data_IF_044089742941
#
_entry.id   IF_044089742941
#
_cell.length_a   1.000
_cell.length_b   1.000
_cell.length_c   1.000
_cell.angle_alpha   90.00
_cell.angle_beta   90.00
_cell.angle_gamma   90.00
#
_symmetry.space_group_name_H-M   'P 1'
#
loop_
_entity.id
_entity.type
_entity.pdbx_description
1 polymer ?
#
# COMPACT_ATOMS: atom_id res chain seq x y z
N UNK A 1 15.50 12.39 0.23
CA UNK A 1 14.85 11.50 -0.79
C UNK A 1 14.88 10.45 0.15
N UNK A 2 14.14 9.59 -0.21
CA UNK A 2 14.09 7.89 0.43
C UNK A 2 14.14 7.06 -1.04
N UNK A 3 15.33 6.39 -1.48
CA UNK A 3 15.98 5.33 -2.00
C UNK A 3 15.95 4.16 -1.77
N UNK A 4 15.40 3.31 -3.04
CA UNK A 4 15.40 1.99 -2.42
C UNK A 4 16.81 1.19 -2.30
N UNK A 5 16.99 1.10 -1.12
CA UNK A 5 18.12 -0.04 -0.51
C UNK A 5 18.05 -1.40 -1.30
N UNK A 6 17.12 -2.11 -1.33
CA UNK A 6 16.84 -3.78 -1.32
C UNK A 6 15.82 -3.68 -2.15
N UNK A 7 15.08 -4.77 -2.89
CA UNK A 7 13.86 -5.33 -3.22
C UNK A 7 12.85 -4.87 -4.36
N UNK A 8 11.89 -4.71 -4.69
CA UNK A 8 11.17 -4.57 -5.79
C UNK A 8 10.07 -3.27 -5.84
N UNK A 9 10.35 -2.01 -6.48
CA UNK A 9 9.91 -1.06 -6.26
C UNK A 9 10.10 0.43 -7.24
N UNK A 10 9.94 1.75 -7.24
CA UNK A 10 10.63 2.50 -7.85
C UNK A 10 11.52 3.13 -6.94
N UNK A 11 12.71 3.45 -7.81
CA UNK A 11 14.06 3.95 -7.30
C UNK A 11 13.61 5.38 -6.30
N UNK A 12 12.50 6.19 -6.95
CA UNK A 12 12.25 7.12 -5.85
C UNK A 12 10.92 7.10 -6.93
N UNK A 13 9.80 7.82 -5.25
CA UNK A 13 8.57 8.18 -5.19
C UNK A 13 8.41 8.20 -3.38
N UNK A 14 6.61 8.75 -3.17
CA UNK A 14 6.43 8.49 -1.98
C UNK A 14 6.37 6.96 -1.48
N UNK A 15 6.98 6.95 -0.66
CA UNK A 15 7.16 5.58 0.75
C UNK A 15 6.43 6.21 2.26
N UNK A 16 5.89 5.07 2.31
CA UNK A 16 5.16 5.09 3.81
C UNK A 16 6.53 4.70 4.83
N UNK A 17 6.52 5.80 5.64
CA UNK A 17 7.55 5.29 6.60
C UNK A 17 7.45 4.16 7.69
N UNK A 18 6.20 3.89 7.94
CA UNK A 18 5.42 3.17 9.36
C UNK A 18 4.79 2.50 8.84
N UNK A 19 3.96 1.23 8.89
CA UNK A 19 3.11 0.56 9.02
C UNK A 19 2.62 0.10 10.76
N UNK A 20 1.41 0.52 11.09
CA UNK A 20 1.35 0.35 12.18
C UNK A 20 2.18 0.79 13.65
N UNK A 21 2.54 0.14 14.22
CA UNK A 21 3.83 -0.39 14.98
C UNK A 21 5.39 -0.74 14.34
N UNK A 22 5.56 -0.94 12.88
CA UNK A 22 6.33 -1.32 12.49
C UNK A 22 6.66 -0.07 11.35
N UNK A 23 8.71 0.53 11.60
CA UNK A 23 9.23 0.91 10.77
C UNK A 23 9.62 0.34 9.48
N UNK A 24 8.98 0.52 8.52
CA UNK A 24 9.51 0.60 7.02
C UNK A 24 10.77 0.98 6.51
N UNK A 25 11.20 2.21 6.98
CA UNK A 25 11.93 2.69 6.25
C UNK A 25 13.68 3.01 7.20
N UNK A 26 14.75 2.68 6.92
CA UNK A 26 16.14 2.86 8.01
C UNK A 26 16.78 3.75 7.36
N UNK A 27 17.47 4.68 7.90
CA UNK A 27 18.08 5.57 7.59
C UNK A 27 19.84 4.77 6.99
N UNK A 28 19.90 5.07 5.50
CA UNK A 28 21.13 4.99 5.53
C UNK A 28 22.49 5.07 6.50
N UNK A 29 23.22 4.30 6.50
CA UNK A 29 24.03 4.40 7.27
C UNK A 29 25.11 5.60 6.83
N UNK A 30 25.76 6.52 7.09
CA UNK A 30 26.62 7.64 6.94
C UNK A 30 25.32 9.14 6.43
N UNK A 31 24.35 9.11 6.91
CA UNK A 31 23.95 10.69 7.10
C UNK A 31 24.47 11.27 8.72
N UNK A 32 25.00 12.05 8.46
CA UNK A 32 25.61 12.46 9.97
C UNK A 32 24.65 13.14 10.98
N UNK A 33 24.57 12.04 11.85
CA UNK A 33 23.80 11.69 12.96
C UNK A 33 23.73 13.09 14.07
N UNK A 34 22.02 13.65 13.82
CA UNK A 34 21.91 14.36 14.96
C UNK A 34 21.96 13.88 16.02
N UNK A 35 23.20 13.94 16.68
CA UNK A 35 23.17 13.40 18.58
C UNK A 35 21.98 13.35 19.17
N UNK A 36 21.50 12.19 20.06
CA UNK A 36 20.50 12.46 20.98
C UNK A 36 20.98 13.72 21.68
N UNK A 37 20.36 14.68 21.91
CA UNK A 37 20.22 15.76 22.88
C UNK A 37 19.34 15.31 24.35
N UNK A 38 20.23 15.52 25.55
CA UNK A 38 20.06 14.75 26.33
C UNK A 38 18.80 15.50 27.20
N UNK A 39 17.89 14.62 27.39
CA UNK A 39 16.29 14.36 28.04
C UNK A 39 16.49 15.46 29.49
N UNK A 40 15.67 16.45 29.70
CA UNK A 40 15.58 16.85 30.88
C UNK A 40 14.95 16.09 31.59
N UNK A 41 14.55 15.84 33.37
CA UNK A 41 13.68 14.61 33.89
C UNK A 41 12.57 14.80 33.57
N UNK A 42 11.50 14.30 33.59
CA UNK A 42 10.07 13.86 33.04
C UNK A 42 9.42 14.48 33.69
N UNK A 43 8.66 15.80 33.18
CA UNK A 43 7.33 16.25 33.28
C UNK A 43 6.29 15.42 33.22
N UNK A 44 5.45 15.00 34.18
CA UNK A 44 4.64 13.81 34.18
C UNK A 44 3.02 14.41 33.12
N UNK A 45 3.43 14.85 31.64
CA UNK A 45 2.65 15.90 30.83
C UNK A 45 1.17 14.46 30.94
N UNK A 46 0.12 14.94 31.04
CA UNK A 46 -0.96 13.87 31.28
C UNK A 46 -1.12 13.47 29.56
N UNK A 47 -1.29 11.79 29.18
CA UNK A 47 -1.09 11.34 28.08
C UNK A 47 -1.99 12.59 26.97
N UNK A 48 -1.94 12.79 26.11
CA UNK A 48 -2.65 13.29 25.45
C UNK A 48 -4.04 12.11 24.61
N UNK A 49 -5.08 13.35 25.20
CA UNK A 49 -6.61 12.27 24.77
C UNK A 49 -6.00 11.65 23.60
N UNK A 50 -6.36 10.40 23.01
CA UNK A 50 -5.71 10.22 21.66
C UNK A 50 -7.33 10.20 20.96
N UNK A 51 -6.78 11.19 19.65
CA UNK A 51 -8.09 11.82 19.46
C UNK A 51 -8.61 10.12 18.44
N UNK A 52 -10.06 9.60 18.42
CA UNK A 52 -10.30 8.88 18.00
C UNK A 52 -9.55 8.34 16.51
N UNK A 53 -9.59 7.12 16.80
CA UNK A 53 -8.67 6.47 15.48
C UNK A 53 -9.38 6.41 14.77
N UNK A 54 -9.34 7.26 13.79
CA UNK A 54 -10.22 7.72 12.63
C UNK A 54 -9.68 6.55 11.41
N UNK A 55 -10.26 5.48 10.58
CA UNK A 55 -10.37 3.88 9.75
C UNK A 55 -9.57 5.10 8.04
N UNK A 56 -8.21 4.47 8.47
CA UNK A 56 -8.06 4.89 6.93
C UNK A 56 -8.43 4.03 5.86
N UNK A 57 -8.95 4.91 4.73
CA UNK A 57 -9.39 4.38 3.64
C UNK A 57 -8.57 4.01 2.33
N UNK A 58 -8.37 3.01 2.08
CA UNK A 58 -7.68 2.64 1.05
C UNK A 58 -7.82 1.83 -0.33
N UNK A 59 -8.18 2.95 -1.08
CA UNK A 59 -8.50 2.52 -2.55
C UNK A 59 -7.52 1.78 -3.36
N UNK A 60 -7.51 0.50 -3.92
CA UNK A 60 -7.01 -0.21 -4.32
C UNK A 60 -7.46 -0.35 -6.29
N UNK A 61 -6.97 0.19 -7.11
CA UNK A 61 -7.05 -0.36 -8.38
C UNK A 61 -5.93 -1.14 -8.92
N UNK A 62 -6.68 -1.81 -10.06
CA UNK A 62 -6.19 -2.82 -11.12
C UNK A 62 -5.27 -2.06 -11.94
N UNK A 63 -3.94 -1.98 -12.32
CA UNK A 63 -3.06 -1.24 -13.59
C UNK A 63 -3.64 -1.88 -14.80
N UNK A 64 -4.26 -2.89 -15.17
CA UNK A 64 -4.66 -3.41 -16.30
C UNK A 64 -5.92 -4.31 -15.86
N UNK A 65 -6.63 -4.80 -16.88
CA UNK A 65 -7.56 -5.68 -16.81
C UNK A 65 -7.59 -6.58 -15.85
N UNK A 66 -8.53 -6.65 -14.36
CA UNK A 66 -8.79 -7.43 -13.59
C UNK A 66 -9.81 -7.29 -12.99
N UNK A 67 -10.25 -8.64 -12.12
CA UNK A 67 -11.25 -8.41 -11.39
C UNK A 67 -10.66 -7.82 -10.00
N UNK A 68 -12.01 -7.71 -9.11
CA UNK A 68 -11.74 -7.39 -7.84
C UNK A 68 -11.36 -8.81 -6.88
N UNK A 69 -11.70 -9.60 -7.26
CA UNK A 69 -11.60 -10.99 -6.59
C UNK A 69 -9.91 -11.21 -6.44
N UNK A 70 -9.05 -10.99 -8.09
CA UNK A 70 -7.47 -11.29 -7.97
C UNK A 70 -7.09 -9.56 -6.80
N UNK A 71 -7.31 -8.58 -6.94
CA UNK A 71 -7.02 -7.47 -5.84
C UNK A 71 -7.31 -8.04 -4.45
N UNK A 72 -8.27 -8.50 -3.99
CA UNK A 72 -8.43 -9.05 -3.08
C UNK A 72 -7.24 -9.81 -2.65
N UNK A 73 -7.35 -10.87 -3.26
CA UNK A 73 -6.15 -12.34 -3.33
C UNK A 73 -4.99 -11.09 -3.02
N UNK A 74 -4.46 -10.54 -3.73
CA UNK A 74 -2.84 -9.66 -3.83
C UNK A 74 -2.76 -8.91 -2.72
N UNK A 75 -4.01 -8.20 -2.60
CA UNK A 75 -3.77 -7.09 -1.01
C UNK A 75 -4.21 -7.61 0.17
N UNK A 76 -4.90 -9.07 0.09
CA UNK A 76 -5.18 -9.95 1.19
C UNK A 76 -3.67 -9.97 2.12
N UNK A 77 -2.62 -9.90 2.36
CA UNK A 77 -1.71 -10.29 3.45
C UNK A 77 -1.26 -8.34 3.43
N UNK A 78 -1.40 -7.20 2.86
CA UNK A 78 -1.33 -6.46 3.31
C UNK A 78 -2.49 -5.88 4.39
N UNK A 79 -3.69 -5.88 3.90
CA UNK A 79 -5.13 -6.28 4.35
C UNK A 79 -5.00 -6.26 5.72
N UNK A 80 -4.15 -7.39 5.76
CA UNK A 80 -4.51 -8.44 7.35
C UNK A 80 -2.98 -7.70 8.19
N UNK A 81 -1.74 -6.88 7.70
CA UNK A 81 -1.08 -6.60 8.20
C UNK A 81 -1.50 -5.02 8.87
N UNK A 82 -2.11 -4.76 8.21
CA UNK A 82 -2.97 -2.97 8.49
C UNK A 82 -3.98 -3.38 9.33
N UNK A 83 -4.57 -4.21 9.57
CA UNK A 83 -5.65 -4.90 10.38
C UNK A 83 -7.08 -4.71 9.97
N UNK A 84 -7.97 -5.58 10.36
CA UNK A 84 -9.35 -5.84 9.47
C UNK A 84 -10.19 -3.88 10.01
N UNK A 85 -9.96 -3.64 11.21
CA UNK A 85 -10.79 -2.24 11.81
C UNK A 85 -9.90 -1.61 11.57
N UNK A 86 -8.87 -0.97 11.36
CA UNK A 86 -7.91 -0.04 10.52
C UNK A 86 -7.96 0.44 9.59
N UNK A 87 -8.32 -0.02 8.33
CA UNK A 87 -8.82 0.09 7.37
C UNK A 87 -10.16 -0.58 6.82
N UNK A 88 -11.11 0.73 5.65
CA UNK A 88 -12.15 0.66 5.03
C UNK A 88 -11.29 0.55 3.48
N UNK A 89 -11.50 -0.55 2.77
CA UNK A 89 -10.75 -1.31 1.51
C UNK A 89 -12.10 -1.19 0.38
N UNK A 90 -11.50 -0.14 -0.59
CA UNK A 90 -12.58 0.02 -1.88
C UNK A 90 -11.56 -1.01 -3.14
N UNK A 91 -12.22 -1.55 -3.92
CA UNK A 91 -11.33 -2.36 -5.07
C UNK A 91 -12.14 -1.88 -6.52
N UNK A 92 -11.22 -1.36 -7.36
CA UNK A 92 -11.63 -0.58 -8.36
C UNK A 92 -11.09 -1.70 -9.14
N UNK A 93 -11.93 -2.67 -10.13
CA UNK A 93 -12.08 -3.19 -11.04
C UNK A 93 -11.37 -2.65 -12.34
N UNK A 94 -10.38 -3.14 -12.94
CA UNK A 94 -9.74 -2.45 -14.09
C UNK A 94 -10.96 -3.09 -15.39
N UNK A 95 -11.58 -2.29 -16.30
CA UNK A 95 -12.61 -2.44 -17.07
C UNK A 95 -11.54 -2.63 -18.37
N UNK A 96 -12.08 -3.47 -19.43
CA UNK A 96 -12.07 -3.14 -21.15
C UNK A 96 -12.15 -1.65 -21.44
N UNK A 97 -13.11 -0.92 -21.09
CA UNK A 97 -13.54 0.66 -21.28
C UNK A 97 -12.44 1.66 -20.68
N UNK A 98 -11.76 1.09 -19.20
CA UNK A 98 -11.03 1.90 -18.56
C UNK A 98 -10.18 1.47 -18.12
N UNK A 99 -9.20 0.96 -18.76
CA UNK A 99 -7.40 0.98 -18.40
C UNK A 99 -7.15 2.09 -17.62
N UNK A 100 -6.58 1.94 -16.54
CA UNK A 100 -6.15 2.95 -15.73
C UNK A 100 -4.37 3.07 -16.72
N UNK A 101 -3.90 2.17 -16.92
CA UNK A 101 -3.12 2.14 -17.91
C UNK A 101 -2.97 2.82 -19.29
N UNK A 102 -3.11 4.11 -19.77
CA UNK A 102 -3.10 4.61 -20.63
C UNK A 102 -2.34 4.59 -22.69
N UNK A 103 -1.85 3.28 -22.06
CA UNK A 103 -0.29 2.80 -22.88
C UNK A 103 -0.37 1.43 -23.19
N UNK A 104 -0.51 0.04 -23.04
CA UNK A 104 -0.40 -0.90 -23.14
C UNK A 104 -1.44 -1.64 -24.32
N UNK A 105 -1.03 -2.13 -25.35
CA UNK A 105 -1.74 -2.95 -26.18
C UNK A 105 -1.69 -4.45 -25.78
N UNK A 106 -2.86 -4.23 -24.90
CA UNK A 106 -3.55 -5.65 -24.37
C UNK A 106 -3.18 -7.28 -25.21
N UNK A 107 -2.31 -7.61 -24.24
CA UNK A 107 -2.55 -9.21 -25.12
C UNK A 107 -3.69 -9.51 -25.18
N UNK A 108 -3.72 -10.88 -26.61
CA UNK A 108 -4.97 -11.26 -26.68
C UNK A 108 -5.55 -12.29 -25.51
N UNK A 109 -4.54 -12.96 -24.39
CA UNK A 109 -5.18 -13.01 -23.45
C UNK A 109 -5.95 -12.32 -22.05
N UNK A 110 -5.52 -11.17 -22.45
CA UNK A 110 -6.14 -10.16 -21.43
C UNK A 110 -7.15 -9.49 -21.75
N UNK A 111 -7.69 -9.78 -23.59
CA UNK A 111 -8.68 -9.52 -24.12
C UNK A 111 -9.72 -10.60 -23.77
N UNK A 112 -9.27 -12.20 -23.95
CA UNK A 112 -10.26 -13.38 -23.17
C UNK A 112 -10.68 -13.26 -22.34
N UNK A 113 -9.69 -12.88 -20.94
CA UNK A 113 -9.90 -12.70 -19.88
C UNK A 113 -11.53 -11.51 -19.67
N UNK A 114 -11.26 -10.50 -20.07
CA UNK A 114 -12.04 -9.10 -19.74
C UNK A 114 -12.92 -9.42 -20.70
N UNK A 115 -13.07 -10.17 -21.83
CA UNK A 115 -14.80 -10.50 -22.99
C UNK A 115 -15.11 -11.13 -22.32
N UNK A 116 -14.60 -12.28 -21.31
CA UNK A 116 -15.39 -13.36 -20.71
C UNK A 116 -15.51 -13.24 -19.24
N UNK A 117 -17.00 -13.15 -18.49
CA UNK A 117 -16.65 -12.91 -16.89
C UNK A 117 -16.83 -14.47 -16.44
N UNK A 118 -15.98 -15.15 -16.87
CA UNK A 118 -15.66 -17.19 -16.59
C UNK A 118 -14.39 -16.51 -15.79
N UNK A 119 -15.10 -16.52 -14.47
CA UNK A 119 -14.02 -16.76 -13.44
C UNK A 119 -12.63 -18.01 -13.24
N UNK A 120 -11.72 -17.72 -13.44
CA UNK A 120 -10.88 -18.53 -13.25
C UNK A 120 -10.97 -19.59 -12.10
N UNK A 121 -11.90 -20.40 -12.42
CA UNK A 121 -12.57 -21.67 -10.90
C UNK A 121 -11.24 -22.57 -11.44
N UNK A 122 -10.36 -22.45 -11.81
CA UNK A 122 -8.79 -23.79 -11.62
C UNK A 122 -7.39 -23.07 -11.66
N UNK A 123 -7.23 -22.18 -10.30
CA UNK A 123 -5.97 -22.51 -9.92
C UNK A 123 -6.33 -22.52 -8.44
#
# INVERSE_FOLDING_TARGET
GYELLSGIGPAAGWVSVRITDKELVVRAAGAPGVAPVDAPPASVVPAPTQPPRRRMRVLAMAGSITCKEILKFQCGPLALAVGRDAAEWTYAEGTHQHPWELAVTLSDFERQVAGKRKQLTAW
#
